data_IF_677905643705
#
_entry.id   IF_677905643705
#
_cell.length_a   1.000
_cell.length_b   1.000
_cell.length_c   1.000
_cell.angle_alpha   90.00
_cell.angle_beta   90.00
_cell.angle_gamma   90.00
#
_symmetry.space_group_name_H-M   'P 1'
#
loop_
_entity.id
_entity.type
_entity.pdbx_description
1 polymer ?
#
# COMPACT_ATOMS: atom_id res chain seq x y z
N UNK A 1 -8.06 8.44 -10.22
CA UNK A 1 -6.28 8.65 -10.38
C UNK A 1 -5.40 7.51 -9.56
N UNK A 2 -5.15 7.30 -10.55
CA UNK A 2 -3.92 6.08 -10.42
C UNK A 2 -2.53 6.60 -9.96
N UNK A 3 -1.86 6.15 -8.37
CA UNK A 3 -1.14 6.39 -7.96
C UNK A 3 0.10 5.28 -8.06
N UNK A 4 1.12 5.84 -8.07
CA UNK A 4 2.33 3.96 -8.32
C UNK A 4 3.15 4.53 -7.52
N UNK A 5 3.46 3.41 -6.45
CA UNK A 5 5.01 3.45 -5.77
C UNK A 5 5.84 2.28 -5.90
N UNK A 6 6.84 1.88 -6.06
CA UNK A 6 7.77 1.18 -5.51
C UNK A 6 8.81 1.30 -4.78
N UNK A 7 8.17 0.00 -3.58
CA UNK A 7 8.80 -0.11 -2.54
C UNK A 7 9.60 -1.55 -2.50
N UNK A 8 9.75 -2.01 -3.95
CA UNK A 8 10.66 -3.45 -4.18
C UNK A 8 12.25 -3.44 -3.15
N UNK A 9 12.78 -2.25 -3.98
CA UNK A 9 14.34 -1.64 -2.96
C UNK A 9 13.96 -1.85 -1.47
N UNK A 10 12.92 -1.29 -0.64
CA UNK A 10 13.14 -1.32 0.61
C UNK A 10 13.21 -2.33 1.43
N UNK A 11 13.77 -2.78 2.75
CA UNK A 11 13.60 -3.69 3.76
C UNK A 11 12.51 -3.19 4.47
N UNK A 12 11.80 -4.44 4.86
CA UNK A 12 11.25 -4.29 6.63
C UNK A 12 11.73 -3.63 7.16
N UNK A 13 10.86 -2.94 8.01
CA UNK A 13 9.46 -2.48 7.75
C UNK A 13 9.05 -1.24 6.87
N UNK A 14 9.99 -0.97 6.51
CA UNK A 14 10.31 0.33 5.53
C UNK A 14 8.79 0.29 4.53
N UNK A 15 8.38 -0.92 3.82
CA UNK A 15 7.56 -0.79 2.52
C UNK A 15 6.35 -0.76 3.36
N UNK A 16 5.97 -1.47 4.88
CA UNK A 16 4.35 -1.03 5.15
C UNK A 16 4.36 0.08 5.43
N UNK A 17 5.38 0.85 6.13
CA UNK A 17 5.48 2.28 6.52
C UNK A 17 4.99 3.18 5.09
N UNK A 18 5.81 2.90 4.68
CA UNK A 18 5.38 3.45 2.85
C UNK A 18 4.43 4.06 2.59
N UNK A 19 3.74 2.34 2.07
CA UNK A 19 1.79 1.67 1.76
C UNK A 19 1.08 2.72 2.90
N UNK A 20 1.37 2.78 3.79
CA UNK A 20 0.12 3.35 4.97
C UNK A 20 0.31 4.57 4.72
N UNK A 21 1.45 5.33 5.23
CA UNK A 21 1.50 6.78 4.21
C UNK A 21 0.71 7.12 3.31
N UNK A 22 0.92 6.67 2.50
CA UNK A 22 0.77 6.95 0.75
C UNK A 22 -0.73 6.76 1.27
N UNK A 23 -1.41 6.07 1.60
CA UNK A 23 -2.60 5.33 1.72
C UNK A 23 -3.36 6.77 2.33
N UNK A 24 -2.81 6.95 3.23
CA UNK A 24 -3.32 8.41 4.26
C UNK A 24 -3.75 9.66 3.51
N UNK A 25 -3.05 9.88 2.33
CA UNK A 25 -2.76 10.93 1.52
C UNK A 25 -3.66 10.79 0.41
N UNK A 26 -4.45 9.41 -0.08
CA UNK A 26 -4.99 9.16 -1.30
C UNK A 26 -6.16 9.88 -1.11
N UNK A 27 -6.69 10.30 -2.37
CA UNK A 27 -8.10 11.29 -2.34
C UNK A 27 -8.79 9.95 -2.39
N UNK A 28 -10.28 10.49 -2.35
CA UNK A 28 -11.15 9.48 -2.57
C UNK A 28 -11.47 9.22 -3.91
N UNK A 29 -11.90 7.91 -4.23
CA UNK A 29 -12.39 7.75 -5.58
C UNK A 29 -10.42 7.65 -6.43
N UNK A 30 -9.55 7.51 -5.82
CA UNK A 30 -8.23 7.63 -6.49
C UNK A 30 -7.75 5.93 -6.29
N UNK A 31 -6.63 5.62 -7.03
CA UNK A 31 -6.31 3.89 -6.09
C UNK A 31 -4.83 4.26 -6.34
N UNK A 32 -4.17 3.35 -5.77
CA UNK A 32 -2.33 2.86 -5.30
C UNK A 32 -2.27 1.68 -5.66
N UNK A 33 -1.27 1.89 -6.76
CA UNK A 33 -0.50 0.61 -7.27
C UNK A 33 1.09 0.32 -6.84
N UNK A 34 0.76 -0.62 -6.12
CA UNK A 34 2.44 -0.93 -5.22
C UNK A 34 2.98 -1.82 -5.60
N UNK A 35 4.30 -1.24 -6.32
CA UNK A 35 5.33 -2.62 -6.32
C UNK A 35 6.12 -2.82 -5.49
N UNK A 36 6.16 -4.56 -5.26
CA UNK A 36 6.41 -5.13 -3.94
C UNK A 36 6.96 -6.06 -4.34
N UNK A 37 8.69 -6.40 -3.88
CA UNK A 37 9.40 -7.75 -4.25
C UNK A 37 8.83 -8.91 -3.39
N UNK A 38 8.47 -8.62 -2.25
CA UNK A 38 6.92 -9.97 -1.90
C UNK A 38 5.88 -9.22 -1.54
N UNK A 39 4.88 -10.67 -1.25
CA UNK A 39 3.52 -10.44 -0.87
C UNK A 39 3.71 -9.78 0.42
N UNK A 40 2.41 -8.93 0.83
CA UNK A 40 2.86 -7.82 1.69
C UNK A 40 1.68 -8.54 2.64
N UNK A 41 1.86 -9.64 3.24
CA UNK A 41 0.77 -11.01 3.53
C UNK A 41 0.21 -9.73 5.11
N UNK A 42 0.64 -9.25 5.82
CA UNK A 42 0.65 -8.41 6.73
C UNK A 42 -0.11 -7.57 6.70
N UNK A 43 -0.07 -6.86 5.52
CA UNK A 43 -0.76 -5.56 5.17
C UNK A 43 -2.47 -6.04 4.92
N UNK A 44 -2.65 -6.66 4.61
CA UNK A 44 -4.32 -7.46 4.04
C UNK A 44 -5.16 -7.26 4.95
N UNK A 45 -4.86 -7.97 6.40
CA UNK A 45 -6.15 -7.25 7.73
C UNK A 45 -5.86 -6.10 7.56
N UNK A 46 -4.87 -5.19 7.39
CA UNK A 46 -4.79 -3.72 7.45
C UNK A 46 -5.59 -3.01 6.96
N UNK A 47 -5.51 -3.55 5.16
CA UNK A 47 -6.34 -2.86 4.43
C UNK A 47 -8.06 -2.99 4.88
N UNK A 48 -8.12 -4.43 5.07
CA UNK A 48 -9.94 -4.48 5.17
C UNK A 48 -9.98 -3.85 6.15
N UNK A 49 -9.37 -3.69 7.51
CA UNK A 49 -10.26 -3.00 8.74
C UNK A 49 -10.27 -1.47 8.11
N UNK A 50 -9.59 -0.54 7.22
CA UNK A 50 -9.41 0.30 6.55
C UNK A 50 -10.79 0.27 5.87
N UNK A 51 -10.72 -0.46 4.99
CA UNK A 51 -11.94 -0.16 4.49
C UNK A 51 -11.68 -0.14 2.66
N UNK A 52 -10.46 -0.73 2.91
CA UNK A 52 -9.77 -1.00 1.31
C UNK A 52 -10.41 -2.36 0.58
N UNK A 53 -9.76 -2.06 -0.87
CA UNK A 53 -10.14 -3.54 -1.46
C UNK A 53 -8.70 -3.56 -2.09
N UNK A 54 -8.29 -4.70 -2.53
CA UNK A 54 -7.27 -4.84 -3.17
C UNK A 54 -7.37 -6.34 -4.34
N UNK A 55 -6.36 -6.12 -5.23
CA UNK A 55 -5.95 -7.09 -6.02
C UNK A 55 -4.47 -7.18 -6.26
#
# INVERSE_FOLDING_TARGET
>A
MEQVIDVSALEPPEPLEQILDTLADLAPGDWLKVRHRRDPVPLYPMLRDMGYRWD
#
